data_IF_373819257107
#
_entry.id   IF_373819257107
#
_cell.length_a   1.000
_cell.length_b   1.000
_cell.length_c   1.000
_cell.angle_alpha   90.00
_cell.angle_beta   90.00
_cell.angle_gamma   90.00
#
_symmetry.space_group_name_H-M   'P 1'
#
loop_
_entity.id
_entity.type
_entity.pdbx_description
1 polymer ?
#
# COMPACT_ATOMS: atom_id res chain seq x y z
N UNK A 1 -27.56 -2.21 22.86
CA UNK A 1 -26.71 -2.82 22.30
C UNK A 1 -25.46 -2.34 22.81
N UNK A 2 -24.83 -1.32 22.64
CA UNK A 2 -23.71 -1.20 23.58
C UNK A 2 -23.44 -1.54 24.67
N UNK A 3 -24.17 -1.81 25.84
CA UNK A 3 -24.21 -2.62 27.00
C UNK A 3 -23.58 -3.99 27.04
N UNK A 4 -24.72 -4.70 25.93
CA UNK A 4 -24.28 -5.79 25.79
C UNK A 4 -23.33 -6.26 25.39
N UNK A 5 -22.52 -5.91 24.38
CA UNK A 5 -21.03 -5.64 23.89
C UNK A 5 -20.20 -5.51 25.04
N UNK A 6 -19.81 -4.22 25.61
CA UNK A 6 -19.39 -4.18 26.95
C UNK A 6 -19.41 -5.49 28.46
N UNK A 7 -20.16 -5.80 28.49
CA UNK A 7 -20.57 -6.92 29.18
C UNK A 7 -19.74 -8.36 28.85
N UNK A 8 -19.82 -8.18 27.55
CA UNK A 8 -19.26 -9.39 26.98
C UNK A 8 -18.34 -9.36 26.53
N UNK A 9 -17.07 -8.70 26.85
CA UNK A 9 -16.07 -7.91 26.60
C UNK A 9 -15.41 -8.13 28.14
N UNK A 10 -15.83 -7.82 29.16
CA UNK A 10 -15.83 -8.06 30.34
C UNK A 10 -15.23 -9.20 30.98
N UNK A 11 -16.28 -10.42 30.41
CA UNK A 11 -16.25 -11.95 29.94
C UNK A 11 -14.86 -12.81 29.75
N UNK A 12 -14.13 -11.81 28.69
CA UNK A 12 -13.58 -12.89 27.71
C UNK A 12 -12.24 -13.24 28.80
N UNK A 13 -11.27 -14.31 28.36
CA UNK A 13 -9.85 -14.24 29.37
C UNK A 13 -9.29 -13.51 28.60
N UNK A 14 -8.49 -13.22 29.58
CA UNK A 14 -7.11 -11.92 29.41
C UNK A 14 -6.60 -11.64 28.13
N UNK A 15 -6.29 -13.06 27.59
CA UNK A 15 -5.17 -13.31 26.22
C UNK A 15 -6.59 -12.58 24.71
N UNK A 16 -7.70 -13.24 24.98
CA UNK A 16 -8.73 -12.90 23.61
C UNK A 16 -8.95 -11.07 24.15
N UNK A 17 -9.00 -10.42 25.11
CA UNK A 17 -9.13 -9.22 25.77
C UNK A 17 -8.01 -7.80 24.50
N UNK A 18 -6.67 -8.84 24.70
CA UNK A 18 -5.67 -8.49 24.25
C UNK A 18 -5.58 -8.15 22.68
N UNK A 19 -5.77 -9.70 22.22
CA UNK A 19 -6.17 -9.85 20.37
C UNK A 19 -6.74 -8.86 20.24
N UNK A 20 -8.02 -8.74 20.59
CA UNK A 20 -9.02 -7.79 20.26
C UNK A 20 -8.65 -6.01 20.51
N UNK A 21 -8.04 -5.89 21.61
CA UNK A 21 -7.64 -4.49 21.55
C UNK A 21 -6.73 -3.84 20.48
N UNK A 22 -5.96 -4.89 20.55
CA UNK A 22 -4.20 -4.51 19.31
C UNK A 22 -5.22 -5.05 17.78
N UNK A 23 -5.99 -5.75 17.73
CA UNK A 23 -7.03 -5.76 16.50
C UNK A 23 -7.85 -4.25 16.08
N UNK A 24 -8.53 -3.96 17.11
CA UNK A 24 -9.08 -2.85 17.15
C UNK A 24 -8.32 -1.24 16.72
N UNK A 25 -6.87 -1.15 17.72
CA UNK A 25 -5.74 -0.47 17.40
C UNK A 25 -5.41 -0.33 15.51
N UNK A 26 -5.34 -1.62 15.07
CA UNK A 26 -4.89 -1.62 14.29
C UNK A 26 -5.93 -1.45 13.20
N UNK A 27 -7.21 -1.97 13.28
CA UNK A 27 -8.28 -1.21 12.23
C UNK A 27 -8.20 0.41 12.41
N UNK A 28 -8.34 1.21 13.26
CA UNK A 28 -8.04 2.22 13.94
C UNK A 28 -6.56 3.46 13.04
N UNK A 29 -5.85 2.93 13.12
CA UNK A 29 -4.56 3.14 12.44
C UNK A 29 -4.76 2.75 11.22
N UNK A 30 -5.34 1.91 10.64
CA UNK A 30 -5.35 1.66 9.30
C UNK A 30 -5.95 2.33 8.27
N UNK A 31 -7.35 3.05 9.36
CA UNK A 31 -8.38 4.24 9.00
C UNK A 31 -8.05 5.23 8.91
N UNK A 32 -7.48 5.67 9.40
CA UNK A 32 -6.58 7.24 10.11
C UNK A 32 -5.26 7.18 8.58
N UNK A 33 -4.61 6.38 8.56
CA UNK A 33 -3.75 5.68 7.21
C UNK A 33 -4.45 6.39 5.80
N UNK A 34 -5.56 5.49 5.91
CA UNK A 34 -6.41 5.86 4.39
C UNK A 34 -7.26 7.70 4.18
N UNK A 35 -7.44 7.90 5.47
CA UNK A 35 -7.82 9.03 5.74
C UNK A 35 -6.48 10.26 5.74
N UNK A 36 -5.53 9.79 6.02
CA UNK A 36 -4.20 11.41 5.70
C UNK A 36 -4.09 11.02 4.60
N UNK A 37 -3.89 9.69 3.80
CA UNK A 37 -3.61 9.83 2.25
C UNK A 37 -4.45 10.46 1.21
N UNK A 38 -5.85 10.30 1.41
CA UNK A 38 -7.03 11.25 1.12
C UNK A 38 -6.96 12.66 1.13
N UNK A 39 -6.59 12.83 2.46
CA UNK A 39 -6.34 14.16 2.70
C UNK A 39 -5.38 15.02 2.39
N UNK A 40 -4.22 14.11 2.29
CA UNK A 40 -2.53 14.64 1.35
C UNK A 40 -3.51 14.59 -0.10
N UNK A 41 -3.82 13.96 -1.11
CA UNK A 41 -4.36 14.04 -2.36
C UNK A 41 -5.16 15.30 -2.32
N UNK A 42 -6.64 15.63 -1.29
CA UNK A 42 -7.26 16.79 -1.57
C UNK A 42 -6.28 17.99 -1.17
N UNK A 43 -5.64 17.55 -0.43
CA UNK A 43 -4.78 18.96 -0.18
C UNK A 43 -3.61 19.51 -1.48
N UNK A 44 -2.89 18.57 -1.67
CA UNK A 44 -1.97 18.96 -3.00
C UNK A 44 -2.68 19.29 -3.89
N UNK A 45 -3.83 18.51 -4.55
CA UNK A 45 -4.74 18.91 -5.60
C UNK A 45 -5.25 20.39 -5.46
N UNK A 46 -5.84 20.80 -4.40
CA UNK A 46 -6.16 22.54 -4.17
C UNK A 46 -5.07 23.12 -4.08
N UNK A 47 -3.79 22.64 -3.51
CA UNK A 47 -3.24 23.85 -3.64
C UNK A 47 -2.22 24.00 -4.63
N UNK A 48 -2.08 22.75 -5.34
CA UNK A 48 -1.35 23.05 -6.85
C UNK A 48 -2.42 23.07 -7.91
N UNK A 49 -1.93 23.35 -9.26
CA UNK A 49 -2.74 22.74 -10.38
C UNK A 49 -2.64 21.48 -10.73
N UNK A 50 -3.20 20.87 -11.41
CA UNK A 50 -2.90 19.54 -12.14
C UNK A 50 -2.02 18.53 -12.97
N UNK A 51 -1.30 19.60 -13.23
CA UNK A 51 0.36 19.25 -13.98
C UNK A 51 1.20 19.25 -12.58
N UNK A 52 1.57 19.96 -11.64
CA UNK A 52 2.23 20.00 -10.64
C UNK A 52 1.61 18.74 -9.55
N UNK A 53 0.77 18.61 -9.58
CA UNK A 53 -0.03 17.45 -8.58
C UNK A 53 0.40 15.91 -9.25
N UNK A 54 0.12 15.92 -10.56
CA UNK A 54 0.87 15.27 -11.51
C UNK A 54 1.95 14.99 -11.31
N UNK A 55 3.20 15.74 -11.41
CA UNK A 55 4.26 15.65 -11.29
C UNK A 55 4.53 14.42 -9.74
N UNK A 56 4.01 15.63 -8.62
CA UNK A 56 3.74 15.48 -6.96
C UNK A 56 3.75 13.75 -7.03
N UNK A 57 2.92 13.11 -7.95
CA UNK A 57 1.94 11.74 -7.64
C UNK A 57 2.82 10.81 -8.45
N UNK A 58 3.73 11.06 -9.27
CA UNK A 58 4.17 10.56 -10.35
C UNK A 58 5.68 10.11 -9.12
N UNK A 59 6.61 11.33 -8.71
CA UNK A 59 7.57 11.30 -8.07
C UNK A 59 7.44 10.32 -6.70
N UNK A 60 6.06 10.52 -6.17
CA UNK A 60 5.84 10.35 -4.62
C UNK A 60 6.20 8.64 -4.92
N UNK A 61 4.71 7.70 -6.15
CA UNK A 61 5.11 6.60 -6.66
C UNK A 61 6.22 5.83 -6.80
N UNK A 62 7.19 6.86 -7.50
CA UNK A 62 8.52 6.17 -8.07
C UNK A 62 9.25 6.19 -6.87
N UNK A 63 9.59 6.98 -5.61
CA UNK A 63 9.75 7.01 -4.52
C UNK A 63 9.61 5.57 -3.65
N UNK A 64 8.16 5.44 -3.58
CA UNK A 64 7.71 4.48 -2.65
C UNK A 64 8.00 2.95 -3.39
N UNK A 65 7.94 3.05 -5.02
CA UNK A 65 8.52 1.65 -5.62
C UNK A 65 9.69 1.49 -5.50
N UNK A 66 11.03 2.35 -5.24
CA UNK A 66 12.33 2.06 -4.92
C UNK A 66 12.54 1.75 -4.37
N UNK A 67 11.59 2.38 -2.66
CA UNK A 67 12.00 2.40 -1.82
C UNK A 67 11.68 0.78 -1.17
N UNK A 68 10.06 0.36 -2.19
CA UNK A 68 10.22 -1.50 -1.39
C UNK A 68 10.98 -1.87 -2.59
N UNK A 69 11.21 -1.83 -3.58
CA UNK A 69 12.16 -2.47 -4.42
C UNK A 69 13.71 -2.83 -3.76
N UNK A 70 14.28 -1.79 -2.79
CA UNK A 70 15.73 -1.59 -2.42
C UNK A 70 15.42 -2.97 -0.94
N UNK A 71 13.74 -3.09 -0.53
CA UNK A 71 14.16 -4.03 0.42
C UNK A 71 14.58 -5.72 -0.02
N UNK A 72 14.82 -5.85 -1.12
CA UNK A 72 15.36 -6.76 -1.52
C UNK A 72 14.98 -8.37 -0.60
N UNK A 73 13.41 -8.10 -0.10
CA UNK A 73 12.77 -9.23 0.16
C UNK A 73 12.52 -9.53 1.74
N UNK A 74 13.23 -8.55 2.31
CA UNK A 74 13.52 -8.12 3.70
C UNK A 74 12.21 -7.53 4.11
N UNK A 75 11.33 -7.48 3.75
CA UNK A 75 9.60 -6.96 3.78
C UNK A 75 8.94 -8.00 4.40
N UNK A 76 9.39 -8.99 3.56
CA UNK A 76 8.81 -10.48 4.36
C UNK A 76 9.45 -11.38 5.12
N UNK A 77 10.84 -11.56 4.95
CA UNK A 77 11.95 -12.56 5.69
C UNK A 77 12.32 -11.61 7.03
N UNK A 78 12.26 -10.33 7.18
CA UNK A 78 12.96 -9.81 8.68
C UNK A 78 11.65 -10.28 9.59
N UNK A 79 10.54 -9.99 8.88
CA UNK A 79 8.93 -10.23 9.98
C UNK A 79 9.15 -11.55 10.58
N UNK A 80 9.48 -12.84 9.32
CA UNK A 80 9.49 -13.99 9.45
C UNK A 80 10.14 -14.25 10.91
N UNK A 81 12.02 -14.17 10.61
CA UNK A 81 13.01 -14.38 11.27
C UNK A 81 12.86 -13.61 12.60
N UNK A 82 12.83 -12.26 12.59
CA UNK A 82 12.58 -11.73 13.57
C UNK A 82 11.49 -11.97 14.88
N UNK A 83 10.07 -12.39 14.20
CA UNK A 83 8.92 -13.25 15.50
C UNK A 83 9.35 -14.07 15.75
N UNK A 84 10.28 -15.12 15.45
CA UNK A 84 11.07 -16.71 15.59
C UNK A 84 11.64 -16.07 17.23
N UNK A 85 12.53 -14.92 16.42
CA UNK A 85 13.43 -14.51 17.50
C UNK A 85 13.33 -13.97 18.49
N UNK A 86 11.92 -13.42 18.43
CA UNK A 86 11.14 -12.58 19.64
C UNK A 86 10.29 -13.71 20.69
N UNK A 87 9.72 -14.60 20.03
CA UNK A 87 8.88 -15.85 20.37
C UNK A 87 10.06 -16.36 21.47
N UNK A 88 11.46 -16.46 20.82
CA UNK A 88 12.54 -17.16 21.61
C UNK A 88 12.99 -16.16 22.77
N UNK A 89 12.88 -15.23 23.17
CA UNK A 89 13.66 -13.87 23.46
C UNK A 89 14.88 -13.87 23.09
N UNK A 90 15.40 -13.71 21.97
CA UNK A 90 16.65 -13.94 21.61
C UNK A 90 16.87 -12.35 21.03
N UNK A 91 17.29 -11.23 22.07
CA UNK A 91 17.24 -10.12 21.36
C UNK A 91 18.60 -9.71 20.68
N UNK A 92 19.81 -10.66 20.75
CA UNK A 92 21.07 -10.22 19.82
C UNK A 92 20.71 -10.58 18.47
N UNK A 93 20.12 -11.56 18.15
CA UNK A 93 19.30 -12.21 17.25
C UNK A 93 18.34 -11.86 16.23
N UNK A 94 17.57 -10.73 17.17
CA UNK A 94 16.43 -9.60 16.18
C UNK A 94 17.67 -8.52 15.92
N UNK A 95 18.29 -8.47 16.54
CA UNK A 95 19.09 -6.87 15.79
C UNK A 95 20.19 -7.47 15.11
N UNK A 96 20.85 -8.53 14.76
CA UNK A 96 21.71 -8.84 14.06
C UNK A 96 20.74 -8.84 12.54
N UNK A 97 19.56 -9.53 12.54
CA UNK A 97 18.76 -10.06 11.81
C UNK A 97 17.85 -8.22 11.26
N UNK A 98 18.24 -7.43 11.84
CA UNK A 98 17.87 -6.42 11.56
C UNK A 98 19.25 -4.98 10.88
N UNK A 99 19.91 -5.43 11.39
CA UNK A 99 21.62 -4.66 10.65
C UNK A 99 21.75 -5.79 9.49
N UNK A 100 21.39 -6.79 9.02
CA UNK A 100 21.61 -7.45 7.89
C UNK A 100 20.58 -7.09 7.20
N UNK A 101 19.02 -7.17 7.40
CA UNK A 101 18.29 -6.16 6.40
C UNK A 101 18.80 -4.64 6.20
N UNK A 102 19.15 -4.09 7.15
CA UNK A 102 19.33 -2.91 6.90
C UNK A 102 20.37 -2.10 6.14
N UNK A 103 21.68 -3.04 6.07
CA UNK A 103 22.75 -2.34 5.46
C UNK A 103 22.21 -3.16 3.89
N UNK A 104 22.23 -4.26 3.75
CA UNK A 104 21.88 -4.39 2.45
C UNK A 104 20.61 -4.08 1.69
N UNK A 105 19.50 -3.35 2.34
CA UNK A 105 18.92 -3.28 1.43
C UNK A 105 18.94 -1.67 1.34
N UNK A 106 19.85 -0.81 2.39
CA UNK A 106 20.87 0.56 1.92
C UNK A 106 21.73 0.62 1.09
N UNK A 107 23.14 -0.57 1.38
CA UNK A 107 23.32 -0.79 0.08
C UNK A 107 23.26 -0.84 -1.15
N UNK A 108 21.93 -1.67 -1.39
CA UNK A 108 21.42 -1.65 -2.73
C UNK A 108 20.25 -0.15 -3.26
N UNK A 109 20.15 0.36 -2.05
CA UNK A 109 19.06 1.72 -2.71
C UNK A 109 20.36 2.62 -2.57
N UNK A 110 21.56 2.57 -2.44
CA UNK A 110 22.45 3.69 -2.55
C UNK A 110 23.22 3.42 -3.93
N UNK A 111 23.03 2.25 -4.58
CA UNK A 111 23.67 1.69 -6.08
C UNK A 111 22.92 1.96 -6.57
N UNK A 112 21.32 1.72 -6.59
CA UNK A 112 20.10 1.76 -7.42
C UNK A 112 20.22 3.52 -7.84
N UNK A 113 20.34 4.17 -6.21
CA UNK A 113 20.22 5.46 -7.12
C UNK A 113 21.53 6.26 -7.86
N UNK A 114 22.80 5.56 -7.36
CA UNK A 114 23.82 5.98 -8.35
C UNK A 114 23.56 5.71 -9.81
N UNK A 115 23.12 4.42 -9.81
CA UNK A 115 22.80 3.76 -11.75
C UNK A 115 21.69 5.10 -11.88
N UNK A 116 20.86 5.33 -11.34
CA UNK A 116 19.73 6.51 -11.69
C UNK A 116 20.43 7.81 -11.91
N UNK A 117 21.19 8.17 -11.19
CA UNK A 117 22.18 9.28 -11.48
C UNK A 117 22.69 9.40 -12.38
N UNK A 118 23.66 8.25 -12.87
CA UNK A 118 24.78 7.94 -13.65
C UNK A 118 23.50 7.82 -14.83
N UNK A 119 22.40 7.57 -15.17
CA UNK A 119 21.39 7.32 -16.14
C UNK A 119 21.03 8.92 -16.54
N UNK A 120 20.94 9.68 -15.62
CA UNK A 120 20.10 10.36 -15.92
C UNK A 120 21.65 11.91 -16.75
N UNK A 121 23.16 11.36 -16.08
CA UNK A 121 23.95 12.33 -17.31
C UNK A 121 24.63 11.89 -18.38
N UNK A 122 23.74 10.79 -18.81
CA UNK A 122 24.47 9.68 -19.83
C UNK A 122 23.10 9.98 -20.98
N UNK A 123 21.52 10.38 -20.81
CA UNK A 123 20.64 10.20 -21.00
C UNK A 123 19.52 11.44 -21.24
N UNK A 124 20.01 12.58 -20.89
CA UNK A 124 19.15 14.28 -20.62
C UNK A 124 18.00 14.65 -21.20
N UNK A 125 17.69 14.05 -22.37
CA UNK A 125 17.31 14.01 -23.59
C UNK A 125 15.86 13.65 -22.88
N UNK A 126 15.92 11.96 -22.33
CA UNK A 126 14.73 11.25 -22.30
C UNK A 126 14.20 11.77 -21.00
N UNK A 127 14.62 12.57 -19.87
CA UNK A 127 14.30 12.72 -19.27
C UNK A 127 13.78 14.54 -19.00
N UNK A 128 13.70 14.98 -19.92
CA UNK A 128 12.72 16.10 -20.60
C UNK A 128 11.46 15.70 -20.66
N UNK A 129 11.22 14.54 -20.72
CA UNK A 129 9.67 14.32 -21.19
C UNK A 129 9.10 14.32 -19.50
N UNK A 130 9.29 14.01 -18.50
CA UNK A 130 9.13 13.76 -17.13
C UNK A 130 8.63 15.41 -16.70
N UNK A 131 9.06 16.81 -17.37
CA UNK A 131 8.56 17.94 -17.12
C UNK A 131 9.18 18.05 -16.07
N UNK A 132 10.07 17.50 -15.19
CA UNK A 132 9.75 17.90 -13.50
C UNK A 132 11.83 18.64 -13.27
N UNK A 133 11.24 19.35 -12.94
CA UNK A 133 12.65 20.33 -12.39
C UNK A 133 13.55 19.17 -11.78
N UNK A 134 14.92 19.59 -12.11
CA UNK A 134 15.98 18.36 -11.63
C UNK A 134 16.30 18.62 -10.26
N UNK A 135 16.10 19.75 -9.31
CA UNK A 135 15.67 19.80 -8.09
C UNK A 135 15.13 19.01 -7.77
N UNK A 136 13.19 18.73 -8.05
CA UNK A 136 12.64 18.13 -7.39
C UNK A 136 12.99 16.80 -7.60
N UNK A 137 13.60 16.08 -8.58
CA UNK A 137 14.18 15.08 -8.43
C UNK A 137 15.15 14.49 -7.58
N UNK A 138 16.00 15.60 -7.48
CA UNK A 138 17.32 14.90 -6.68
C UNK A 138 16.71 14.93 -5.20
N UNK A 139 15.47 15.69 -4.78
CA UNK A 139 15.10 15.77 -3.64
C UNK A 139 14.58 14.11 -3.32
N UNK A 140 13.54 13.89 -4.36
CA UNK A 140 13.16 12.34 -4.56
C UNK A 140 13.76 11.59 -4.46
N UNK A 141 14.71 10.99 -4.87
CA UNK A 141 15.74 10.37 -4.63
C UNK A 141 16.54 10.37 -3.01
N UNK A 142 16.60 11.82 -2.70
CA UNK A 142 17.03 11.80 -1.30
C UNK A 142 16.22 11.22 -0.52
N UNK A 143 14.89 11.15 -0.75
CA UNK A 143 13.81 10.40 0.11
C UNK A 143 13.78 9.13 0.45
N UNK A 144 14.61 8.32 -0.46
CA UNK A 144 14.84 6.69 -0.70
C UNK A 144 15.02 6.16 0.20
N UNK A 145 16.47 6.82 0.74
CA UNK A 145 16.96 6.05 1.90
C UNK A 145 16.26 5.93 3.32
N UNK A 146 15.44 7.24 3.52
CA UNK A 146 14.69 7.51 4.60
C UNK A 146 13.78 6.46 4.89
N UNK A 147 12.99 6.82 3.74
CA UNK A 147 11.81 5.14 3.46
C UNK A 147 11.90 3.68 3.75
N UNK A 148 13.29 3.75 3.35
CA UNK A 148 13.72 2.12 2.99
C UNK A 148 14.29 2.22 4.79
N UNK A 149 14.62 3.12 5.06
CA UNK A 149 15.07 3.18 6.99
C UNK A 149 13.74 2.41 7.76
N UNK A 150 13.04 3.64 7.47
CA UNK A 150 11.16 3.47 7.91
C UNK A 150 10.85 2.45 7.83
N UNK A 151 11.18 1.63 6.60
CA UNK A 151 10.13 0.54 6.26
C UNK A 151 10.61 -0.79 7.16
N UNK A 152 12.29 -0.67 6.70
CA UNK A 152 13.19 -1.82 7.73
C UNK A 152 12.33 -1.69 9.23
N UNK A 153 12.68 -0.65 9.98
CA UNK A 153 12.02 0.12 11.19
C UNK A 153 10.51 -0.85 11.82
N UNK A 154 9.68 -0.49 10.66
CA UNK A 154 8.29 -1.04 10.87
C UNK A 154 7.81 -2.89 10.45
N UNK A 155 9.04 -2.99 10.17
CA UNK A 155 9.59 -4.55 9.72
C UNK A 155 9.70 -5.48 10.90
N UNK A 156 10.35 -4.99 11.85
CA UNK A 156 11.10 -5.62 12.51
C UNK A 156 9.95 -4.82 14.29
N UNK A 157 9.22 -4.04 14.32
CA UNK A 157 8.68 -3.48 15.06
C UNK A 157 6.84 -4.50 14.78
N UNK A 158 6.93 -4.66 13.28
CA UNK A 158 5.53 -5.55 13.36
C UNK A 158 5.93 -7.44 14.05
N UNK A 159 7.31 -7.17 14.06
CA UNK A 159 7.65 -9.06 14.38
C UNK A 159 7.61 -8.53 16.29
N UNK A 160 8.02 -7.38 16.66
CA UNK A 160 7.95 -7.15 17.62
C UNK A 160 6.19 -7.20 18.30
N UNK A 161 5.29 -7.51 17.75
CA UNK A 161 4.11 -7.17 17.98
C UNK A 161 3.85 -5.60 18.04
N UNK A 162 4.53 -4.40 18.26
CA UNK A 162 4.54 -2.82 18.09
C UNK A 162 3.61 -2.62 17.05
N UNK A 163 2.42 -3.35 16.55
CA UNK A 163 1.45 -2.77 15.10
C UNK A 163 1.25 -1.68 15.04
N UNK A 164 1.07 -0.54 15.93
CA UNK A 164 0.55 0.66 16.03
C UNK A 164 2.07 1.63 15.35
N UNK A 165 3.14 1.01 16.10
CA UNK A 165 4.01 1.92 16.00
C UNK A 165 5.12 1.39 14.00
N UNK A 166 4.50 0.14 13.92
CA UNK A 166 4.98 -0.35 12.64
C UNK A 166 4.24 0.21 11.40
N UNK A 167 2.54 0.43 11.60
CA UNK A 167 2.18 0.75 10.58
C UNK A 167 1.80 2.10 10.84
N UNK A 168 2.53 3.09 11.85
CA UNK A 168 2.73 4.62 11.60
C UNK A 168 4.34 4.84 10.81
N UNK A 169 5.05 3.81 10.90
CA UNK A 169 6.07 3.66 9.96
C UNK A 169 6.09 3.30 8.76
N UNK A 170 5.02 2.75 8.30
CA UNK A 170 4.98 2.31 7.01
C UNK A 170 3.82 3.26 6.22
N UNK A 171 2.64 3.51 6.87
CA UNK A 171 1.72 3.97 5.96
C UNK A 171 1.17 5.24 6.37
N UNK A 172 0.99 5.58 8.14
CA UNK A 172 0.59 6.90 8.51
C UNK A 172 1.13 8.02 8.72
N UNK A 173 2.74 7.77 8.70
CA UNK A 173 4.03 8.92 9.10
C UNK A 173 3.81 9.75 8.31
N UNK A 174 3.93 9.44 6.79
CA UNK A 174 4.31 10.05 5.88
C UNK A 174 3.23 10.61 5.06
N UNK A 175 2.45 10.23 5.11
CA UNK A 175 0.81 11.10 4.81
C UNK A 175 0.86 11.90 5.98
N UNK A 176 0.65 11.63 7.11
CA UNK A 176 -0.19 12.76 8.01
C UNK A 176 1.28 13.72 8.43
N UNK A 177 2.25 13.45 8.05
CA UNK A 177 3.63 14.40 8.31
C UNK A 177 3.60 15.21 7.42
N UNK A 178 3.27 14.94 5.68
CA UNK A 178 3.14 15.74 4.52
C UNK A 178 2.03 16.62 4.56
N UNK A 179 1.01 16.21 5.36
CA UNK A 179 -0.02 17.30 5.86
C UNK A 179 0.20 18.65 6.15
N UNK A 180 1.09 18.15 7.36
CA UNK A 180 1.59 18.94 8.21
C UNK A 180 2.37 19.99 7.89
N UNK A 181 3.81 19.56 6.72
CA UNK A 181 4.49 20.07 6.10
C UNK A 181 4.33 21.10 4.93
N UNK A 182 2.99 20.04 4.30
CA UNK A 182 2.31 21.11 2.80
C UNK A 182 1.75 22.61 3.75
N UNK A 183 0.94 22.51 4.79
CA UNK A 183 0.49 23.35 5.40
C UNK A 183 1.57 24.40 5.85
N UNK A 184 2.01 23.90 6.25
CA UNK A 184 3.51 25.00 7.19
C UNK A 184 3.97 25.69 6.07
N UNK A 185 4.15 25.03 4.48
CA UNK A 185 5.10 25.19 3.48
C UNK A 185 4.12 26.57 2.67
N UNK A 186 3.24 26.52 2.87
CA UNK A 186 1.48 27.15 1.99
C UNK A 186 1.20 28.54 2.74
N UNK A 187 1.56 28.44 4.05
CA UNK A 187 2.22 29.40 4.77
C UNK A 187 2.85 30.76 4.22
N UNK A 188 4.23 30.03 3.81
CA UNK A 188 5.09 30.73 3.17
C UNK A 188 5.15 31.21 1.76
N UNK A 189 3.90 30.27 1.01
CA UNK A 189 4.04 31.17 -0.40
C UNK A 189 3.49 30.01 -1.26
N UNK A 190 2.91 30.23 -2.61
CA UNK A 190 2.12 29.09 -3.52
C UNK A 190 3.22 27.93 -3.94
N UNK A 191 2.27 26.81 -3.69
CA UNK A 191 2.50 25.45 -3.72
C UNK A 191 3.45 25.16 -5.21
N UNK A 192 4.76 24.85 -5.36
CA UNK A 192 5.44 24.30 -6.59
C UNK A 192 5.88 23.09 -6.36
N UNK A 193 6.15 22.27 -7.45
CA UNK A 193 6.78 20.48 -7.50
C UNK A 193 8.10 20.88 -6.11
N UNK A 194 8.86 22.06 -6.15
CA UNK A 194 9.89 21.80 -5.32
C UNK A 194 9.43 21.68 -3.69
N UNK A 195 8.51 22.75 -3.13
CA UNK A 195 8.32 22.63 -1.67
C UNK A 195 7.58 21.66 -1.74
N UNK A 196 6.75 20.90 -2.36
CA UNK A 196 5.93 19.61 -2.45
C UNK A 196 6.89 18.45 -2.41
N UNK A 197 8.13 18.58 -2.54
CA UNK A 197 9.33 17.64 -2.69
C UNK A 197 10.11 17.87 -1.36
N UNK A 198 9.99 18.80 -0.88
CA UNK A 198 10.47 18.99 0.17
C UNK A 198 10.05 18.53 1.39
N UNK A 199 8.70 18.72 1.47
CA UNK A 199 7.87 18.31 2.45
C UNK A 199 7.71 16.91 2.72
N UNK A 200 8.26 16.09 1.20
CA UNK A 200 8.16 15.24 1.32
C UNK A 200 9.22 14.27 1.83
N UNK A 201 10.66 15.03 1.57
CA UNK A 201 11.18 14.76 2.52
C UNK A 201 11.52 15.26 3.79
N UNK A 202 11.36 16.48 4.65
CA UNK A 202 11.15 16.02 5.62
C UNK A 202 10.18 15.35 6.68
N UNK A 203 8.96 15.04 5.80
CA UNK A 203 8.04 13.90 6.39
C UNK A 203 8.92 12.43 6.20
N UNK A 204 9.98 12.23 5.21
CA UNK A 204 10.28 10.41 5.44
C UNK A 204 11.84 10.66 6.32
N UNK A 205 12.06 12.31 6.58
CA UNK A 205 13.00 12.24 7.46
C UNK A 205 12.59 12.06 9.12
N UNK A 206 11.52 12.83 9.22
CA UNK A 206 10.75 12.41 10.57
C UNK A 206 9.95 11.30 11.05
N UNK A 207 9.51 10.60 10.32
CA UNK A 207 8.93 9.23 10.10
C UNK A 207 10.24 7.81 10.46
N UNK A 208 11.32 8.07 9.55
CA UNK A 208 12.73 7.60 10.10
C UNK A 208 13.09 8.04 11.31
N UNK A 209 13.13 8.93 11.94
CA UNK A 209 13.58 9.02 13.24
C UNK A 209 12.71 8.61 14.35
N UNK A 210 11.25 9.33 14.18
CA UNK A 210 10.55 8.41 14.94
C UNK A 210 10.63 6.84 14.98
N UNK A 211 10.76 6.57 13.65
CA UNK A 211 10.57 4.77 13.70
C UNK A 211 11.82 4.00 14.56
N UNK A 212 13.00 5.03 14.56
CA UNK A 212 14.21 4.25 14.67
C UNK A 212 14.31 4.77 16.47
N UNK A 213 13.81 5.49 16.85
CA UNK A 213 13.70 6.07 18.28
C UNK A 213 13.04 4.65 18.96
N UNK A 214 11.66 4.53 18.26
CA UNK A 214 10.79 3.59 18.19
C UNK A 214 11.53 1.86 18.17
N UNK A 215 12.29 1.82 17.62
CA UNK A 215 13.24 0.67 18.00
C UNK A 215 14.47 0.53 18.75
N UNK A 216 15.25 1.59 18.54
CA UNK A 216 16.47 1.56 19.15
C UNK A 216 16.11 1.64 20.75
N UNK A 217 15.48 2.71 21.15
CA UNK A 217 14.33 2.91 22.58
C UNK A 217 13.69 1.86 22.95
N UNK A 218 13.75 0.63 22.29
CA UNK A 218 12.92 -0.64 22.70
C UNK A 218 14.00 -2.17 23.34
N UNK A 219 13.56 -1.94 24.18
CA UNK A 219 13.84 -3.30 25.23
C UNK A 219 14.34 -4.89 24.41
N UNK A 220 13.88 -4.60 23.01
CA UNK A 220 14.41 -5.61 22.19
C UNK A 220 15.93 -5.24 21.50
N UNK A 221 16.23 -4.23 21.76
CA UNK A 221 17.10 -3.92 20.42
C UNK A 221 18.21 -3.85 21.67
N UNK A 222 19.05 -4.93 21.27
CA UNK A 222 20.92 -4.22 21.68
C UNK A 222 21.85 -4.30 20.61
N UNK A 223 22.83 -3.52 21.37
CA UNK A 223 24.01 -3.41 21.03
C UNK A 223 25.08 -4.78 20.41
N UNK A 224 25.70 -5.06 19.42
CA UNK A 224 25.71 -6.01 18.67
C UNK A 224 27.08 -6.07 17.82
N UNK A 225 27.78 -6.81 17.70
CA UNK A 225 28.64 -7.06 16.32
C UNK A 225 27.44 -6.64 15.20
N UNK A 226 28.39 -6.78 13.85
CA UNK A 226 27.43 -6.96 12.52
C UNK A 226 27.71 -8.27 12.53
N UNK A 227 26.74 -9.23 12.14
CA UNK A 227 26.81 -10.88 12.26
C UNK A 227 25.91 -11.09 11.11
N UNK A 228 26.36 -11.28 9.76
CA UNK A 228 24.83 -11.66 8.76
C UNK A 228 24.47 -12.64 8.88
N UNK A 229 23.23 -12.48 8.56
CA UNK A 229 22.29 -14.30 9.16
C UNK A 229 21.89 -14.56 7.64
N UNK A 230 22.60 -15.85 7.20
CA UNK A 230 22.86 -16.03 5.69
C UNK A 230 21.63 -16.70 5.42
N UNK A 231 20.97 -17.45 6.47
CA UNK A 231 19.41 -18.17 6.18
C UNK A 231 18.27 -16.93 5.43
N UNK A 232 18.60 -15.84 6.27
CA UNK A 232 17.25 -15.11 6.53
C UNK A 232 17.25 -14.14 4.78
N UNK A 233 19.29 -13.89 4.54
CA UNK A 233 19.28 -13.35 3.37
C UNK A 233 19.05 -14.62 2.22
N UNK A 234 18.90 -16.12 2.70
CA UNK A 234 18.68 -16.71 1.56
C UNK A 234 17.20 -16.82 1.09
N UNK A 235 16.19 -16.37 2.20
CA UNK A 235 14.78 -16.53 2.45
C UNK A 235 13.91 -15.70 1.54
N UNK A 236 15.22 -13.91 1.95
CA UNK A 236 14.51 -12.96 1.22
C UNK A 236 15.15 -13.03 -0.48
N UNK A 237 15.68 -13.42 -0.88
CA UNK A 237 15.95 -13.78 -2.65
C UNK A 237 15.06 -14.67 -3.00
N UNK A 238 14.64 -15.45 -2.35
CA UNK A 238 13.41 -16.21 -3.04
C UNK A 238 12.20 -15.48 -2.85
N UNK A 239 11.94 -14.73 -1.97
CA UNK A 239 10.49 -13.99 -2.22
C UNK A 239 10.47 -12.50 -3.08
N UNK A 240 11.65 -12.04 -3.04
CA UNK A 240 11.86 -10.96 -3.63
C UNK A 240 11.29 -10.38 -5.16
N UNK A 241 11.38 -11.17 -5.81
CA UNK A 241 10.63 -11.22 -7.33
C UNK A 241 9.31 -11.09 -6.81
N UNK A 242 8.41 -12.06 -6.03
CA UNK A 242 6.65 -12.24 -5.75
C UNK A 242 6.43 -10.96 -5.09
N UNK A 243 7.64 -9.94 -4.13
CA UNK A 243 6.84 -8.52 -3.47
C UNK A 243 6.95 -7.91 -4.76
N UNK A 244 8.18 -7.93 -5.48
CA UNK A 244 8.07 -6.77 -6.61
C UNK A 244 6.88 -6.65 -7.54
N UNK A 245 6.22 -7.66 -7.81
CA UNK A 245 5.09 -8.09 -8.64
C UNK A 245 4.15 -7.43 -8.33
N UNK A 246 3.58 -7.64 -6.88
CA UNK A 246 2.71 -7.50 -5.76
C UNK A 246 2.78 -5.79 -5.51
N UNK A 247 4.25 -5.15 -5.80
CA UNK A 247 4.08 -3.95 -5.65
C UNK A 247 4.69 -2.83 -6.58
N UNK A 248 4.91 -3.53 -7.59
CA UNK A 248 4.53 -2.95 -9.03
C UNK A 248 3.20 -3.28 -9.39
N UNK A 249 2.20 -3.45 -9.06
CA UNK A 249 0.54 -3.26 -9.20
C UNK A 249 -0.31 -2.55 -8.35
N UNK A 250 0.61 -2.23 -7.46
CA UNK A 250 0.22 -1.08 -6.39
C UNK A 250 0.23 -0.03 -6.41
N UNK A 251 1.72 0.28 -7.07
CA UNK A 251 2.29 1.37 -7.00
C UNK A 251 3.00 1.87 -8.60
N UNK A 252 3.55 1.18 -9.27
CA UNK A 252 4.03 0.93 -10.47
C UNK A 252 3.18 1.60 -11.52
N UNK A 253 1.90 1.26 -11.22
CA UNK A 253 0.70 1.54 -12.94
C UNK A 253 0.80 3.10 -12.91
N UNK A 254 0.78 3.87 -11.69
CA UNK A 254 0.86 5.36 -11.99
C UNK A 254 2.22 5.74 -12.68
N UNK A 255 3.23 5.02 -12.21
CA UNK A 255 4.11 5.70 -13.06
C UNK A 255 4.72 5.24 -14.04
N UNK A 256 4.08 3.39 -14.43
CA UNK A 256 4.22 3.53 -16.08
C UNK A 256 3.33 4.47 -16.77
N UNK A 257 2.78 4.45 -16.42
CA UNK A 257 0.89 5.44 -17.31
C UNK A 257 2.09 6.58 -17.44
N UNK A 258 2.37 7.24 -16.30
CA UNK A 258 3.14 8.69 -16.06
C UNK A 258 4.20 8.31 -17.81
N UNK A 259 5.01 7.94 -17.93
CA UNK A 259 5.39 7.75 -19.48
C UNK A 259 5.49 7.37 -20.96
N UNK A 260 3.68 7.39 -21.00
CA UNK A 260 2.50 7.59 -22.37
C UNK A 260 1.72 9.05 -21.97
N UNK A 261 1.33 9.60 -20.52
CA UNK A 261 0.65 10.66 -20.87
C UNK A 261 0.81 11.78 -20.01
N UNK A 262 0.44 12.74 -20.23
CA UNK A 262 0.68 14.30 -19.82
C UNK A 262 0.95 14.47 -18.46
N UNK A 263 1.42 15.52 -17.64
CA UNK A 263 1.49 15.35 -16.75
C UNK A 263 0.54 15.93 -15.44
N UNK A 264 -0.27 16.23 -16.57
CA UNK A 264 -1.84 16.92 -15.73
C UNK A 264 -2.54 15.72 -16.07
N UNK A 265 -3.05 15.12 -17.08
CA UNK A 265 -3.72 14.34 -16.90
C UNK A 265 -3.40 12.72 -15.78
N UNK A 266 -2.23 12.77 -15.40
CA UNK A 266 -1.57 11.98 -14.30
C UNK A 266 -1.99 12.07 -13.05
N UNK A 267 -2.26 13.96 -13.18
CA UNK A 267 -2.88 14.23 -11.57
C UNK A 267 -3.98 14.24 -11.97
N UNK A 268 -5.05 14.20 -12.23
CA UNK A 268 -6.03 13.78 -12.87
C UNK A 268 -6.55 11.63 -12.25
N UNK A 269 -5.86 11.54 -12.95
CA UNK A 269 -5.84 9.95 -13.04
C UNK A 269 -5.53 9.44 -11.36
N UNK A 270 -4.43 10.02 -10.93
CA UNK A 270 -3.92 9.70 -9.52
C UNK A 270 -5.23 10.45 -8.51
N UNK A 271 -5.67 11.29 -8.42
CA UNK A 271 -6.96 11.88 -8.26
C UNK A 271 -8.03 10.91 -7.73
N UNK A 272 -8.36 10.60 -8.96
CA UNK A 272 -9.52 9.35 -8.92
C UNK A 272 -9.00 8.26 -8.77
N UNK A 273 -7.89 7.60 -8.57
CA UNK A 273 -7.58 6.53 -8.45
C UNK A 273 -7.37 5.96 -6.43
N UNK A 274 -7.02 7.33 -6.39
CA UNK A 274 -7.20 7.66 -4.72
C UNK A 274 -8.34 8.03 -4.31
N UNK A 275 -9.37 8.32 -4.66
CA UNK A 275 -10.34 8.75 -4.98
C UNK A 275 -11.34 7.32 -5.11
N UNK A 276 -11.11 6.11 -5.59
CA UNK A 276 -12.04 5.40 -5.79
C UNK A 276 -11.13 4.24 -4.75
N UNK A 277 -10.32 3.98 -4.54
CA UNK A 277 -9.72 3.55 -3.23
C UNK A 277 -10.63 3.17 -1.91
N UNK A 278 -11.35 4.23 -2.02
CA UNK A 278 -11.80 4.56 -0.75
C UNK A 278 -12.94 3.70 -0.47
N UNK A 279 -13.73 3.26 -1.67
CA UNK A 279 -14.79 2.55 -1.92
C UNK A 279 -13.95 0.47 -1.42
N UNK A 280 -12.87 0.50 -1.77
CA UNK A 280 -11.88 -0.86 -1.73
C UNK A 280 -11.91 -0.89 0.05
N UNK A 281 -11.98 0.17 0.78
CA UNK A 281 -11.58 0.10 1.93
C UNK A 281 -12.41 -0.71 3.10
N UNK A 282 -13.30 -0.71 2.24
CA UNK A 282 -14.96 -1.53 3.33
C UNK A 282 -14.05 -2.93 3.05
N UNK A 283 -13.25 -3.56 2.20
CA UNK A 283 -13.29 -4.48 1.90
C UNK A 283 -12.04 -4.73 2.87
N UNK A 284 -11.05 -4.11 3.24
CA UNK A 284 -10.28 -4.30 3.88
C UNK A 284 -10.25 -4.78 5.22
N UNK A 285 -10.90 -3.83 5.40
CA UNK A 285 -11.86 -3.62 6.87
C UNK A 285 -12.41 -4.76 7.49
N UNK A 286 -13.45 -5.34 6.62
CA UNK A 286 -14.37 -6.88 7.15
C UNK A 286 -13.08 -7.70 6.89
N UNK A 287 -12.07 -7.73 5.51
CA UNK A 287 -11.05 -8.81 5.67
C UNK A 287 -10.19 -8.86 7.28
N UNK A 288 -10.23 -8.09 7.85
CA UNK A 288 -9.26 -7.76 9.05
C UNK A 288 -10.02 -8.48 10.05
N UNK A 289 -11.38 -8.79 9.95
CA UNK A 289 -12.20 -9.61 11.29
C UNK A 289 -12.69 -10.95 10.43
N UNK A 290 -12.44 -11.06 9.44
CA UNK A 290 -13.38 -12.41 8.79
C UNK A 290 -12.13 -13.24 8.79
N UNK A 291 -10.83 -12.78 8.14
CA UNK A 291 -9.57 -13.70 7.87
C UNK A 291 -8.83 -14.69 8.80
N UNK A 292 -8.88 -14.19 10.41
CA UNK A 292 -8.49 -15.19 11.26
C UNK A 292 -9.96 -16.32 11.58
N UNK A 293 -11.07 -16.18 11.07
CA UNK A 293 -11.99 -17.06 11.16
C UNK A 293 -12.19 -18.08 10.09
N UNK A 294 -11.87 -17.46 8.92
CA UNK A 294 -11.36 -18.06 8.09
C UNK A 294 -10.54 -19.26 8.06
N UNK A 295 -9.44 -19.02 8.41
CA UNK A 295 -8.59 -19.74 8.61
C UNK A 295 -8.53 -21.13 9.66
N UNK A 296 -9.24 -20.81 10.58
CA UNK A 296 -9.90 -21.25 11.84
C UNK A 296 -10.76 -22.47 11.30
N UNK A 297 -12.07 -22.10 10.75
CA UNK A 297 -13.28 -22.86 9.82
C UNK A 297 -12.67 -24.09 9.14
N UNK A 298 -11.94 -23.39 8.29
CA UNK A 298 -10.81 -24.59 7.63
C UNK A 298 -9.92 -25.89 7.87
N UNK A 299 -9.68 -24.81 8.67
CA UNK A 299 -8.44 -26.00 9.85
C UNK A 299 -9.41 -27.28 10.21
N UNK A 300 -10.68 -27.32 10.73
CA UNK A 300 -12.00 -27.48 11.66
C UNK A 300 -12.81 -28.29 10.62
N UNK A 301 -12.56 -27.94 9.44
CA UNK A 301 -12.77 -28.77 8.29
C UNK A 301 -14.73 -28.49 8.72
N UNK A 302 -14.95 -27.20 8.68
CA UNK A 302 -16.34 -26.66 8.75
C UNK A 302 -16.74 -25.97 7.89
N UNK A 303 -16.64 -26.89 6.43
CA UNK A 303 -16.39 -26.02 5.26
C UNK A 303 -18.56 -25.16 4.85
N UNK A 304 -19.55 -25.47 5.89
CA UNK A 304 -20.86 -24.60 5.69
C UNK A 304 -20.58 -23.91 6.61
N UNK A 305 -20.02 -23.55 7.63
CA UNK A 305 -19.74 -22.48 8.42
C UNK A 305 -18.92 -21.21 7.86
N UNK A 306 -17.69 -21.79 7.09
CA UNK A 306 -16.85 -21.25 6.21
C UNK A 306 -17.66 -20.29 5.24
N UNK A 307 -18.34 -21.68 4.33
CA UNK A 307 -19.06 -20.85 3.38
C UNK A 307 -20.13 -19.84 3.58
N UNK A 308 -20.90 -19.57 4.55
CA UNK A 308 -22.14 -19.18 5.49
C UNK A 308 -20.86 -17.75 5.81
N UNK A 309 -20.15 -17.55 6.37
CA UNK A 309 -19.09 -16.36 6.97
C UNK A 309 -18.68 -16.01 5.63
N UNK A 310 -18.36 -16.54 4.82
CA UNK A 310 -17.90 -15.68 3.20
C UNK A 310 -19.29 -15.09 2.91
N UNK A 311 -20.32 -16.05 2.71
CA UNK A 311 -21.35 -15.00 1.80
C UNK A 311 -22.05 -13.77 2.73
N UNK A 312 -21.80 -13.95 4.07
CA UNK A 312 -22.18 -12.74 5.03
C UNK A 312 -21.05 -11.79 4.49
N UNK A 313 -20.14 -11.83 5.05
CA UNK A 313 -18.89 -11.14 4.61
C UNK A 313 -18.89 -10.26 3.44
N UNK A 314 -19.34 -11.15 2.09
CA UNK A 314 -19.56 -10.59 0.83
C UNK A 314 -20.77 -9.29 0.94
N UNK A 315 -21.76 -10.00 1.42
CA UNK A 315 -22.82 -9.12 1.28
C UNK A 315 -22.67 -7.92 2.27
N UNK A 316 -22.05 -7.81 3.38
CA UNK A 316 -21.50 -6.54 4.29
C UNK A 316 -20.59 -6.12 3.34
N UNK A 317 -19.92 -6.39 2.89
CA UNK A 317 -18.82 -5.94 2.03
C UNK A 317 -19.77 -4.64 0.31
N UNK A 318 -20.27 -5.21 -0.10
CA UNK A 318 -21.66 -4.84 -1.30
C UNK A 318 -21.79 -3.80 -0.13
N UNK A 319 -22.76 -4.08 0.75
CA UNK A 319 -24.00 -3.36 1.58
C UNK A 319 -23.27 -1.92 1.84
N UNK A 320 -22.20 -2.08 2.07
CA UNK A 320 -21.75 -0.66 2.80
C UNK A 320 -20.75 -0.48 1.78
N UNK A 321 -20.28 -0.94 0.50
CA UNK A 321 -19.48 -0.13 -0.33
C UNK A 321 -20.63 0.42 -1.58
N UNK A 322 -21.53 0.20 -1.81
CA UNK A 322 -22.93 0.76 -2.56
C UNK A 322 -23.13 1.74 -2.62
N UNK A 323 -23.03 2.78 -1.40
CA UNK A 323 -23.03 3.75 -1.01
C UNK A 323 -21.83 4.78 -1.72
N UNK A 324 -21.06 4.71 -1.15
CA UNK A 324 -19.12 5.13 -2.41
C UNK A 324 -19.82 5.26 -3.74
N UNK A 325 -20.21 3.79 -3.84
CA UNK A 325 -19.94 3.15 -5.56
C UNK A 325 -21.21 4.14 -6.16
N UNK A 326 -22.37 4.29 -5.67
CA UNK A 326 -23.37 5.34 -6.21
C UNK A 326 -23.31 6.82 -6.39
N UNK A 327 -21.84 7.36 -5.32
CA UNK A 327 -21.86 9.10 -5.03
C UNK A 327 -20.94 8.90 -6.21
N UNK A 328 -19.45 7.97 -6.64
CA UNK A 328 -18.78 8.00 -7.58
C UNK A 328 -19.37 7.81 -8.95
N UNK A 329 -20.34 7.21 -9.13
CA UNK A 329 -20.69 6.50 -10.58
C UNK A 329 -21.58 8.17 -10.77
N UNK A 330 -22.25 7.85 -9.98
CA UNK A 330 -23.85 8.79 -10.46
C UNK A 330 -23.43 10.54 -10.30
N UNK A 331 -22.50 10.79 -9.40
CA UNK A 331 -22.04 12.17 -9.07
C UNK A 331 -20.91 12.22 -9.31
N UNK A 332 -20.36 11.80 -10.06
CA UNK A 332 -18.28 11.96 -10.43
C UNK A 332 -18.22 13.24 -10.66
N UNK A 333 -18.50 14.16 -11.10
CA UNK A 333 -18.46 16.11 -10.94
C UNK A 333 -18.11 16.78 -9.41
N UNK A 334 -19.42 16.18 -8.68
CA UNK A 334 -19.74 16.53 -7.36
C UNK A 334 -18.09 15.85 -6.71
N UNK A 335 -17.94 14.96 -7.18
CA UNK A 335 -16.33 14.25 -5.92
C UNK A 335 -15.49 15.01 -6.32
N UNK A 336 -15.25 15.06 -7.71
CA UNK A 336 -13.73 15.80 -8.38
C UNK A 336 -13.83 17.15 -8.08
N UNK A 337 -14.74 17.93 -8.13
CA UNK A 337 -14.93 19.18 -8.14
C UNK A 337 -14.63 19.68 -6.03
N UNK A 338 -14.46 18.55 -5.27
CA UNK A 338 -13.64 18.46 -4.26
C UNK A 338 -12.21 18.76 -4.08
N UNK A 339 -11.65 18.51 -5.48
CA UNK A 339 -9.82 18.62 -5.31
C UNK A 339 -9.60 19.78 -6.58
N UNK A 340 -10.62 20.64 -6.86
CA UNK A 340 -10.72 21.81 -7.46
C UNK A 340 -11.19 21.91 -9.20
N UNK A 341 -11.20 23.17 -9.51
CA UNK A 341 -12.28 23.08 -10.83
C UNK A 341 -11.73 22.46 -12.04
N UNK A 342 -10.09 22.21 -12.19
CA UNK A 342 -9.78 21.29 -12.97
C UNK A 342 -9.75 20.22 -12.77
N UNK A 343 -9.63 19.82 -11.69
CA UNK A 343 -10.08 17.95 -11.88
C UNK A 343 -11.48 17.25 -11.90
N UNK A 344 -11.97 18.30 -12.38
CA UNK A 344 -14.05 18.05 -13.13
C UNK A 344 -13.38 16.77 -14.30
N UNK A 345 -12.43 17.32 -15.06
CA UNK A 345 -11.98 16.28 -16.40
C UNK A 345 -11.65 14.81 -15.86
N UNK A 346 -11.32 14.47 -14.56
CA UNK A 346 -11.25 13.12 -13.98
C UNK A 346 -12.58 12.61 -13.53
N UNK A 347 -13.66 13.08 -13.74
CA UNK A 347 -15.29 12.49 -13.55
C UNK A 347 -14.96 11.15 -14.09
N UNK A 348 -14.70 11.13 -15.49
CA UNK A 348 -14.90 9.47 -16.25
C UNK A 348 -13.90 8.86 -15.57
N UNK A 349 -12.83 9.14 -14.91
CA UNK A 349 -12.03 7.98 -15.14
C UNK A 349 -12.24 7.97 -13.53
N UNK A 350 -12.65 8.54 -12.83
CA UNK A 350 -13.11 8.02 -11.52
C UNK A 350 -14.58 7.09 -11.61
N UNK A 351 -15.65 7.17 -12.72
CA UNK A 351 -16.46 5.91 -12.75
C UNK A 351 -16.00 5.02 -13.47
N UNK A 352 -14.86 4.67 -13.95
CA UNK A 352 -14.30 3.80 -14.53
C UNK A 352 -13.45 2.99 -13.54
N UNK A 353 -12.90 3.53 -12.91
CA UNK A 353 -12.19 2.81 -11.15
C UNK A 353 -13.31 2.64 -10.51
N UNK A 354 -14.27 3.21 -10.19
CA UNK A 354 -15.29 3.12 -9.49
C UNK A 354 -15.80 1.58 -9.68
N UNK A 355 -15.75 1.19 -10.91
CA UNK A 355 -16.54 0.23 -11.84
C UNK A 355 -15.44 -1.10 -11.12
N UNK A 356 -14.44 -0.79 -11.47
CA UNK A 356 -13.08 -1.48 -11.06
C UNK A 356 -13.47 -2.29 -9.37
N UNK A 357 -13.77 -0.95 -8.82
CA UNK A 357 -13.73 -1.21 -6.96
C UNK A 357 -14.72 -2.02 -6.50
N UNK A 358 -16.15 -1.84 -7.37
CA UNK A 358 -17.19 -2.61 -7.19
C UNK A 358 -16.96 -3.82 -7.33
N UNK A 359 -16.36 -4.89 -8.47
CA UNK A 359 -15.94 -5.91 -8.83
C UNK A 359 -15.32 -6.26 -8.07
N UNK A 360 -14.24 -5.91 -7.52
CA UNK A 360 -13.19 -6.36 -5.76
C UNK A 360 -13.93 -6.06 -4.76
N UNK A 361 -15.14 -5.38 -4.62
CA UNK A 361 -15.99 -5.30 -3.76
C UNK A 361 -16.75 -6.66 -3.65
N UNK A 362 -17.98 -7.12 -4.63
CA UNK A 362 -18.35 -7.88 -5.63
C UNK A 362 -17.96 -9.17 -5.18
N UNK A 363 -17.06 -9.27 -5.67
CA UNK A 363 -16.50 -10.62 -5.13
C UNK A 363 -16.36 -11.16 -3.94
N UNK A 364 -15.74 -10.03 -2.83
CA UNK A 364 -15.49 -9.80 -1.66
C UNK A 364 -14.06 -10.87 -0.78
N UNK A 365 -14.04 -11.18 -0.10
CA UNK A 365 -12.65 -11.68 0.08
C UNK A 365 -12.25 -12.62 -0.15
N UNK A 366 -12.09 -13.23 -1.54
CA UNK A 366 -11.56 -14.56 -2.33
C UNK A 366 -10.28 -14.49 -2.40
N UNK A 367 -9.24 -13.10 -2.37
CA UNK A 367 -7.95 -13.97 -1.82
C UNK A 367 -7.64 -14.18 -0.66
N UNK A 368 -8.40 -13.39 0.56
CA UNK A 368 -8.24 -14.00 1.88
C UNK A 368 -7.97 -15.02 1.55
N UNK A 369 -9.61 -15.90 0.98
CA UNK A 369 -10.18 -16.92 1.46
C UNK A 369 -9.10 -18.50 1.40
N UNK A 370 -8.59 -18.12 -0.54
CA UNK A 370 -7.59 -18.43 -0.74
C UNK A 370 -6.17 -18.30 -0.04
N UNK A 371 -5.43 -17.34 0.66
CA UNK A 371 -4.29 -17.67 1.62
C UNK A 371 -5.06 -18.60 2.99
N UNK A 372 -5.83 -18.33 3.37
CA UNK A 372 -6.22 -18.96 4.43
C UNK A 372 -6.80 -20.40 4.87
N UNK A 373 -6.99 -21.00 3.88
CA UNK A 373 -6.91 -22.31 3.08
C UNK A 373 -6.04 -23.21 2.47
N UNK A 374 -4.73 -22.97 2.69
CA UNK A 374 -3.55 -23.02 2.42
C UNK A 374 -3.17 -22.94 0.70
N UNK A 375 -4.19 -22.23 -0.20
CA UNK A 375 -3.87 -22.14 -1.32
C UNK A 375 -2.96 -21.03 -1.89
N UNK A 376 -1.85 -20.22 -1.14
CA UNK A 376 -1.06 -19.54 -1.33
C UNK A 376 -0.09 -18.92 -2.74
N UNK A 377 0.21 -20.35 -3.15
CA UNK A 377 0.79 -21.00 -4.58
C UNK A 377 -0.15 -20.30 -5.37
N UNK A 378 -1.01 -20.85 -5.86
CA UNK A 378 -2.52 -20.34 -6.53
C UNK A 378 -2.59 -18.86 -6.22
N UNK A 379 -2.91 -18.18 -5.24
CA UNK A 379 -3.24 -16.80 -4.70
C UNK A 379 -1.47 -16.19 -5.54
N UNK A 380 -0.40 -16.60 -5.52
CA UNK A 380 1.06 -15.92 -6.13
C UNK A 380 0.88 -15.99 -7.66
N UNK A 381 0.28 -17.39 -7.97
CA UNK A 381 0.42 -17.09 -9.66
C UNK A 381 -0.72 -16.53 -10.29
N UNK A 382 -2.19 -16.33 -9.61
CA UNK A 382 -2.73 -15.13 -9.87
C UNK A 382 -2.37 -13.87 -10.05
N UNK A 383 -1.59 -13.71 -9.12
CA UNK A 383 -1.42 -12.04 -8.47
C UNK A 383 -0.20 -12.24 -9.86
N UNK A 384 0.52 -12.58 -10.39
CA UNK A 384 1.43 -12.55 -11.04
C UNK A 384 0.97 -12.35 -12.70
N UNK A 385 0.20 -13.36 -13.51
CA UNK A 385 -0.47 -13.44 -14.27
C UNK A 385 -1.55 -12.27 -14.48
N UNK A 386 -2.38 -11.98 -13.76
CA UNK A 386 -3.16 -10.92 -13.42
C UNK A 386 -2.56 -9.73 -13.99
N UNK A 387 -0.90 -9.59 -13.22
CA UNK A 387 -0.54 -8.24 -13.22
C UNK A 387 0.46 -8.23 -14.23
N UNK A 388 0.32 -9.25 -14.74
CA UNK A 388 1.69 -9.04 -16.13
C UNK A 388 0.65 -8.79 -17.15
N UNK A 389 -0.82 -9.03 -17.13
CA UNK A 389 -2.45 -9.03 -18.27
C UNK A 389 -2.16 -7.44 -18.21
N UNK A 390 -2.39 -6.73 -16.53
CA UNK A 390 -2.14 -5.46 -15.89
C UNK A 390 -1.35 -4.46 -17.23
N UNK A 391 -0.19 -5.04 -16.88
CA UNK A 391 0.61 -4.00 -17.64
C UNK A 391 0.57 -4.13 -18.60
N UNK A 392 0.53 -4.97 -19.13
CA UNK A 392 0.64 -4.96 -20.55
C UNK A 392 -0.43 -3.91 -21.33
N UNK A 393 -1.98 -4.38 -20.55
CA UNK A 393 -3.08 -3.63 -20.90
C UNK A 393 -2.78 -2.14 -20.82
N UNK A 394 -2.41 -1.54 -19.54
CA UNK A 394 -1.43 -0.33 -19.15
C UNK A 394 -1.07 0.24 -20.44
N UNK A 395 0.03 -0.05 -20.62
CA UNK A 395 0.96 -0.42 -21.87
C UNK A 395 0.01 0.18 -23.02
N UNK A 396 -0.78 -0.70 -23.87
CA UNK A 396 -1.71 -0.69 -24.77
C UNK A 396 -2.97 0.08 -24.55
N UNK A 397 -2.96 0.60 -23.62
CA UNK A 397 -4.61 1.30 -23.86
C UNK A 397 -4.15 2.58 -23.50
N UNK A 398 -2.75 2.51 -22.94
CA UNK A 398 -2.35 4.12 -22.48
C UNK A 398 -2.00 5.45 -24.13
N UNK A 399 -1.06 4.08 -25.09
CA UNK A 399 -0.75 4.57 -25.96
C UNK A 399 -2.23 4.97 -27.10
N UNK A 400 -3.44 4.13 -26.85
CA UNK A 400 -4.30 3.59 -27.65
C UNK A 400 -5.28 4.98 -27.55
N UNK A 401 -5.57 4.93 -26.22
CA UNK A 401 -6.50 5.94 -25.64
C UNK A 401 -6.28 6.92 -24.44
N UNK A 402 -5.05 7.46 -24.17
CA UNK A 402 -4.45 8.32 -23.20
C UNK A 402 -5.21 7.68 -21.80
N UNK A 403 -5.02 8.32 -21.08
CA UNK A 403 -5.60 8.62 -19.57
C UNK A 403 -6.78 7.67 -19.34
N UNK A 404 -8.21 7.52 -20.25
CA UNK A 404 -9.16 7.07 -19.84
C UNK A 404 -8.41 5.86 -20.19
N UNK A 405 -7.50 5.57 -21.51
CA UNK A 405 -6.96 3.35 -21.75
C UNK A 405 -6.54 3.13 -20.13
N UNK A 406 -5.61 3.96 -19.29
CA UNK A 406 -5.05 3.88 -18.35
C UNK A 406 -5.73 3.45 -17.16
N UNK A 407 -7.12 4.39 -17.00
CA UNK A 407 -8.18 3.92 -15.96
C UNK A 407 -8.45 2.67 -16.20
N UNK A 408 -9.30 2.17 -17.53
CA UNK A 408 -9.92 0.62 -17.75
C UNK A 408 -8.94 -0.37 -18.04
N UNK A 409 -7.35 -0.10 -18.00
CA UNK A 409 -6.71 -1.14 -17.49
C UNK A 409 -6.32 -1.54 -16.15
N UNK A 410 -6.19 -0.54 -15.33
CA UNK A 410 -6.13 -0.37 -13.84
C UNK A 410 -7.67 -1.31 -13.63
N UNK A 411 -9.21 -1.04 -14.13
CA UNK A 411 -9.94 -0.98 -13.36
C UNK A 411 -10.44 -2.99 -14.26
N UNK A 412 -10.18 -3.14 -15.21
CA UNK A 412 -9.72 -4.78 -16.01
C UNK A 412 -9.32 -5.80 -15.34
N UNK A 413 -7.61 -4.86 -14.89
CA UNK A 413 -6.35 -5.68 -14.33
C UNK A 413 -7.19 -6.02 -12.71
N UNK A 414 -7.38 -5.09 -12.14
CA UNK A 414 -8.49 -5.82 -10.69
C UNK A 414 -9.23 -6.57 -11.01
N UNK A 415 -10.49 -6.61 -12.07
CA UNK A 415 -11.33 -7.17 -12.11
C UNK A 415 -11.15 -8.77 -12.63
N UNK A 416 -9.39 -8.95 -13.77
CA UNK A 416 -9.32 -10.26 -13.89
C UNK A 416 -8.59 -10.73 -12.48
N UNK A 417 -7.98 -10.46 -11.21
CA UNK A 417 -7.45 -10.88 -10.53
C UNK A 417 -8.24 -11.33 -9.99
N UNK A 418 -9.43 -10.54 -9.21
CA UNK A 418 -10.61 -10.93 -8.47
C UNK A 418 -11.56 -11.91 -8.97
N UNK A 419 -11.88 -12.35 -10.18
CA UNK A 419 -12.89 -12.98 -10.69
C UNK A 419 -11.82 -14.23 -11.46
N UNK A 420 -10.33 -14.42 -11.27
CA UNK A 420 -9.47 -15.31 -10.95
C UNK A 420 -9.41 -16.07 -9.67
N UNK A 421 -9.56 -15.33 -8.91
CA UNK A 421 -9.63 -15.87 -7.58
C UNK A 421 -10.80 -16.29 -7.02
N UNK A 422 -12.11 -15.90 -7.78
CA UNK A 422 -13.37 -16.44 -7.29
C UNK A 422 -13.44 -17.76 -8.10
N UNK A 423 -12.80 -17.97 -9.12
CA UNK A 423 -12.87 -19.09 -9.82
C UNK A 423 -12.04 -20.29 -9.21
N UNK A 424 -11.21 -20.02 -8.67
CA UNK A 424 -10.30 -21.19 -7.67
C UNK A 424 -10.98 -21.04 -6.63
N UNK A 425 -11.63 -20.04 -5.72
CA UNK A 425 -12.49 -20.33 -5.00
C UNK A 425 -13.54 -21.69 -5.10
N UNK A 426 -14.36 -21.03 -6.15
CA UNK A 426 -14.91 -22.40 -6.14
C UNK A 426 -14.05 -23.91 -6.54
N UNK A 427 -13.05 -23.53 -7.33
CA UNK A 427 -12.49 -25.04 -7.79
C UNK A 427 -12.21 -25.67 -6.35
N UNK A 428 -11.51 -25.28 -5.19
CA UNK A 428 -10.72 -25.75 -4.24
C UNK A 428 -11.53 -25.74 -3.56
N UNK A 429 -12.81 -24.69 -3.05
CA UNK A 429 -13.65 -25.00 -1.89
C UNK A 429 -15.02 -25.11 -2.09
N UNK A 430 -15.05 -25.60 -3.25
CA UNK A 430 -16.83 -26.25 -3.81
C UNK A 430 -17.54 -25.43 -3.81
N UNK A 431 -17.42 -23.95 -3.27
CA UNK A 431 -18.82 -22.81 -3.02
C UNK A 431 -18.26 -21.83 -3.40
N UNK A 432 -19.29 -20.48 -4.03
CA UNK A 432 -19.13 -19.28 -4.49
C UNK A 432 -19.32 -18.57 -3.16
N UNK A 433 -18.61 -17.50 -3.09
CA UNK A 433 -18.55 -16.82 -1.60
C UNK A 433 -20.04 -15.85 -2.03
N UNK A 434 -19.85 -15.51 -3.23
CA UNK A 434 -21.16 -14.34 -3.50
C UNK A 434 -22.63 -14.86 -3.66
N UNK A 435 -23.22 -15.09 -2.88
CA UNK A 435 -24.43 -15.31 -2.75
C UNK A 435 -25.92 -14.22 -1.96
#
# INVERSE_FOLDING_TARGET
>A
MFHTVQQKLLLMPSGKKSLLSTGLKTAITRVLSALFAFLLTLIVSKTSDASTAGQFFFLFNLVSLLAIVSQLGFDVSLVRYNAIAFNNKEKLEQSQNYKTALYRSMAFCLLAIGVLLAGFNLFPEQLNQTQSPMYAITLCLLCIPFLVLAQTNSRVLQACRKVVSSLFALQLGVSMLMVIFVFALDYIGQQNINNLMTALLLASIGVAVISSANWLGSDQYQTSAFVPNKKMVASAKQVWVGSIFTNVLQWGSLVIAGFFISTAELGLLAAAQRTSLLIGFVLITINFVVAPMFASLYKERQMRKLQNLSRLACRANVGLAIVPVIICTLFPEFVMQLFGGEFLAAAPLLVVLSLGQLVNVATGSVGFLLLMSGHERTMKYITISSGTVSICLLVTLCQMFGVIGAAWAMAIGMAIQNLAALYFVKRYLGFFPIG
#
